data_IF_171516011876
#
_entry.id   IF_171516011876
#
_cell.length_a   1.000
_cell.length_b   1.000
_cell.length_c   1.000
_cell.angle_alpha   90.00
_cell.angle_beta   90.00
_cell.angle_gamma   90.00
#
_symmetry.space_group_name_H-M   'P 1'
#
loop_
_entity.id
_entity.type
_entity.pdbx_description
1 polymer ?
#
# COMPACT_ATOMS: atom_id res chain seq x y z
N UNK A 1 43.30 10.85 -11.79
CA UNK A 1 42.11 10.80 -11.14
C UNK A 1 40.80 10.30 -12.14
N UNK A 2 40.41 10.67 -13.27
CA UNK A 2 39.85 10.66 -14.25
C UNK A 2 40.36 9.42 -15.59
N UNK A 3 41.60 9.24 -15.52
CA UNK A 3 42.06 8.13 -16.20
C UNK A 3 41.69 6.62 -16.33
N UNK A 4 41.38 6.49 -14.73
CA UNK A 4 41.63 5.11 -14.31
C UNK A 4 39.97 4.60 -14.55
N UNK A 5 39.15 5.20 -14.15
CA UNK A 5 37.34 4.89 -14.75
C UNK A 5 37.37 4.37 -15.91
N UNK A 6 38.19 4.52 -17.21
CA UNK A 6 38.30 3.95 -18.36
C UNK A 6 39.23 2.73 -18.73
N UNK A 7 39.91 2.35 -17.61
CA UNK A 7 41.25 0.89 -18.19
C UNK A 7 40.51 0.11 -18.32
N UNK A 8 40.40 -0.95 -19.35
CA UNK A 8 39.92 -1.93 -19.58
C UNK A 8 39.82 -3.27 -18.67
N UNK A 9 40.40 -2.81 -17.09
CA UNK A 9 39.71 -4.02 -16.25
C UNK A 9 38.61 -3.12 -15.49
N UNK A 10 38.58 -1.66 -15.53
CA UNK A 10 37.05 -1.65 -14.87
C UNK A 10 35.89 -1.18 -16.11
N UNK A 11 36.20 -1.17 -17.90
CA UNK A 11 34.93 -1.54 -18.49
C UNK A 11 35.11 -2.97 -18.06
N UNK A 12 35.71 -4.20 -17.90
CA UNK A 12 35.22 -5.55 -17.77
C UNK A 12 34.08 -6.00 -16.52
N UNK A 13 34.94 -5.21 -15.44
CA UNK A 13 34.27 -5.50 -14.28
C UNK A 13 33.03 -4.82 -14.77
N UNK A 14 32.67 -3.98 -15.02
CA UNK A 14 31.31 -3.13 -15.30
C UNK A 14 30.68 -3.61 -16.31
N UNK A 15 30.61 -4.39 -17.27
CA UNK A 15 30.45 -5.35 -18.14
C UNK A 15 29.81 -6.60 -17.43
N UNK A 16 30.98 -6.86 -16.41
CA UNK A 16 30.30 -8.25 -15.75
C UNK A 16 29.14 -7.92 -14.47
N UNK A 17 29.19 -6.90 -13.54
CA UNK A 17 28.57 -6.08 -12.95
C UNK A 17 27.04 -6.17 -13.89
N UNK A 18 26.91 -5.42 -14.84
CA UNK A 18 26.26 -5.15 -15.89
C UNK A 18 25.27 -6.74 -16.26
N UNK A 19 26.08 -7.39 -16.52
CA UNK A 19 25.48 -9.06 -17.29
C UNK A 19 24.79 -9.76 -15.59
N UNK A 20 25.55 -9.73 -14.66
CA UNK A 20 25.35 -10.72 -13.26
C UNK A 20 24.31 -10.07 -12.49
N UNK A 21 24.80 -8.95 -12.24
CA UNK A 21 23.97 -7.87 -11.19
C UNK A 21 22.79 -7.09 -11.28
N UNK A 22 22.84 -6.58 -12.25
CA UNK A 22 21.70 -5.96 -13.12
C UNK A 22 20.50 -6.83 -13.07
N UNK A 23 20.44 -8.06 -13.91
CA UNK A 23 19.48 -8.60 -14.33
C UNK A 23 18.69 -8.97 -13.07
N UNK A 24 19.91 -9.39 -11.72
CA UNK A 24 19.19 -9.86 -10.59
C UNK A 24 18.75 -8.85 -9.75
N UNK A 25 19.16 -7.63 -9.82
CA UNK A 25 18.37 -6.07 -9.55
C UNK A 25 16.95 -5.99 -9.61
N UNK A 26 17.01 -5.97 -11.17
CA UNK A 26 15.91 -6.14 -11.83
C UNK A 26 14.50 -6.96 -11.53
N UNK A 27 14.90 -8.31 -11.41
CA UNK A 27 14.02 -9.21 -10.26
C UNK A 27 13.88 -9.14 -9.16
N UNK A 28 14.69 -8.68 -8.18
CA UNK A 28 14.48 -7.44 -7.05
C UNK A 28 13.21 -7.15 -6.90
N UNK A 29 14.06 -5.84 -7.79
CA UNK A 29 12.64 -5.13 -7.79
C UNK A 29 11.15 -4.93 -8.36
N UNK A 30 11.11 -5.87 -9.27
CA UNK A 30 10.21 -6.59 -9.66
C UNK A 30 9.42 -7.67 -8.33
N UNK A 31 9.66 -8.14 -8.31
CA UNK A 31 9.21 -8.84 -6.90
C UNK A 31 9.16 -8.21 -5.35
N UNK A 32 9.80 -6.72 -5.13
CA UNK A 32 9.82 -6.17 -3.49
C UNK A 32 8.15 -5.53 -4.27
N UNK A 33 8.28 -5.00 -5.81
CA UNK A 33 7.41 -4.01 -6.11
C UNK A 33 5.90 -4.62 -6.07
N UNK A 34 5.26 -5.32 -6.76
CA UNK A 34 4.54 -6.52 -6.92
C UNK A 34 3.90 -6.96 -5.91
N UNK A 35 4.33 -7.31 -4.81
CA UNK A 35 4.75 -8.36 -3.42
C UNK A 35 4.19 -7.28 -2.72
N UNK A 36 4.82 -5.67 -2.58
CA UNK A 36 4.24 -5.02 -2.03
C UNK A 36 2.80 -4.07 -2.36
N UNK A 37 2.83 -4.06 -3.23
CA UNK A 37 1.70 -3.38 -3.99
C UNK A 37 0.42 -4.35 -4.04
N UNK A 38 0.72 -5.74 -3.91
CA UNK A 38 -0.73 -6.55 -3.83
C UNK A 38 -1.02 -6.42 -2.75
N UNK A 39 0.06 -6.33 -1.60
CA UNK A 39 -0.37 -6.58 0.04
C UNK A 39 -0.66 -5.28 0.35
N UNK A 40 -0.44 -3.44 -0.37
CA UNK A 40 -0.95 -2.81 -0.02
C UNK A 40 -2.11 -2.61 -0.39
N UNK A 41 -2.76 -3.38 -1.80
CA UNK A 41 -4.17 -3.32 -1.92
C UNK A 41 -5.12 -4.24 -1.45
N UNK A 42 -5.02 -5.10 -0.68
CA UNK A 42 -5.35 -6.16 0.19
C UNK A 42 -5.55 -5.75 1.45
N UNK A 43 -4.97 -4.66 2.13
CA UNK A 43 -4.76 -4.62 2.70
C UNK A 43 -6.03 -2.71 3.09
N UNK A 44 -5.60 -1.98 2.18
CA UNK A 44 -5.84 -0.98 1.37
C UNK A 44 -7.41 -0.89 1.59
N UNK A 45 -7.84 -2.16 0.20
CA UNK A 45 -9.31 -1.77 -0.33
C UNK A 45 -10.06 -1.75 0.51
N UNK A 46 -9.80 -3.40 1.41
CA UNK A 46 -11.38 -2.90 2.55
C UNK A 46 -11.33 -2.38 3.79
N UNK A 47 -9.88 -1.26 3.78
CA UNK A 47 -10.14 -0.19 4.71
C UNK A 47 -11.09 0.78 4.31
N UNK A 48 -10.82 0.89 3.31
CA UNK A 48 -11.09 2.17 2.42
C UNK A 48 -12.36 2.27 1.89
N UNK A 49 -13.19 0.76 1.72
CA UNK A 49 -14.42 0.44 1.92
C UNK A 49 -14.95 0.90 3.01
N UNK A 50 -14.35 0.43 4.31
CA UNK A 50 -14.48 0.00 5.94
C UNK A 50 -15.18 1.80 5.95
N UNK A 51 -14.26 2.60 5.72
CA UNK A 51 -14.41 3.95 5.47
C UNK A 51 -15.79 4.73 5.28
N UNK A 52 -16.10 4.21 4.38
CA UNK A 52 -17.12 4.87 3.85
C UNK A 52 -18.71 3.57 3.63
N UNK A 53 -18.19 3.20 3.96
CA UNK A 53 -20.00 1.95 4.69
C UNK A 53 -19.80 2.04 5.71
N UNK A 54 -18.67 2.20 6.73
CA UNK A 54 -19.06 2.62 7.88
C UNK A 54 -19.64 3.51 8.48
N UNK A 55 -19.73 5.12 7.56
CA UNK A 55 -20.56 6.29 7.82
C UNK A 55 -21.42 5.61 8.17
N UNK A 56 -22.22 7.08 9.16
CA UNK A 56 -23.38 7.11 10.25
C UNK A 56 -24.81 6.66 8.80
N UNK A 57 -24.46 6.81 7.85
CA UNK A 57 -26.01 6.85 6.89
C UNK A 57 -25.15 5.90 5.70
N UNK A 58 -23.93 5.04 6.40
CA UNK A 58 -23.49 4.24 5.30
C UNK A 58 -24.00 3.21 5.37
N UNK A 59 -23.84 2.29 4.42
CA UNK A 59 -24.79 0.48 4.27
C UNK A 59 -24.81 -0.01 5.41
N UNK A 60 -22.94 0.06 6.30
CA UNK A 60 -22.93 -0.77 7.71
C UNK A 60 -22.39 0.00 8.32
N UNK A 61 -22.91 1.08 9.01
CA UNK A 61 -22.76 1.95 10.23
C UNK A 61 -21.77 1.50 11.60
N UNK A 62 -20.79 1.72 11.71
CA UNK A 62 -19.69 1.70 12.55
C UNK A 62 -19.83 2.75 13.84
N UNK A 63 -19.39 2.26 14.94
CA UNK A 63 -19.65 3.12 16.08
C UNK A 63 -18.61 4.23 15.79
N UNK A 64 -18.60 5.47 15.86
CA UNK A 64 -18.16 6.75 15.54
C UNK A 64 -16.52 6.76 16.13
N UNK A 65 -16.42 6.13 17.14
CA UNK A 65 -14.96 6.54 17.73
C UNK A 65 -14.03 5.65 17.30
N UNK A 66 -14.36 4.12 16.48
CA UNK A 66 -13.56 3.18 15.44
C UNK A 66 -13.24 3.77 14.54
N UNK A 67 -14.70 4.48 13.33
CA UNK A 67 -14.03 5.34 12.41
C UNK A 67 -13.19 6.19 12.39
N UNK A 68 -13.60 7.12 13.77
CA UNK A 68 -12.23 8.41 14.13
C UNK A 68 -10.99 7.83 14.12
N UNK A 69 -10.97 6.63 15.01
CA UNK A 69 -9.47 5.88 15.13
C UNK A 69 -8.59 5.25 13.11
N UNK A 70 -9.69 5.03 12.63
CA UNK A 70 -9.72 4.42 11.63
C UNK A 70 -8.45 6.02 10.78
N UNK A 71 -9.46 6.95 10.70
CA UNK A 71 -9.56 8.37 10.14
C UNK A 71 -7.89 8.74 10.44
N UNK A 72 -7.88 8.55 12.36
CA UNK A 72 -6.33 9.10 12.91
C UNK A 72 -5.49 8.25 11.98
N UNK A 73 -5.60 7.11 12.03
CA UNK A 73 -4.41 6.13 11.78
C UNK A 73 -4.02 6.58 10.73
N UNK A 74 -4.38 6.44 9.39
CA UNK A 74 -4.66 6.59 7.82
C UNK A 74 -4.05 8.41 7.45
N UNK A 75 -4.76 9.19 8.37
CA UNK A 75 -4.10 10.41 8.13
C UNK A 75 -2.59 10.80 8.58
N UNK A 76 -2.31 9.72 9.93
CA UNK A 76 -1.38 10.19 10.70
C UNK A 76 0.20 9.30 9.76
N UNK A 77 -0.55 7.83 9.32
CA UNK A 77 0.66 7.46 8.36
C UNK A 77 0.95 8.17 7.36
N UNK A 78 0.06 8.99 6.56
CA UNK A 78 0.15 9.33 5.80
C UNK A 78 1.05 11.09 5.82
N UNK A 79 0.87 11.75 6.55
CA UNK A 79 1.70 12.65 7.22
C UNK A 79 3.08 12.23 7.43
N UNK A 80 3.62 11.16 7.92
CA UNK A 80 4.99 10.88 7.83
C UNK A 80 5.84 10.94 6.46
N UNK A 81 6.44 11.65 6.14
CA UNK A 81 7.95 11.55 5.56
C UNK A 81 7.97 9.93 5.16
N UNK A 82 8.43 9.18 4.08
CA UNK A 82 8.23 8.02 3.56
C UNK A 82 9.86 7.50 4.28
N UNK A 83 10.70 8.31 4.43
CA UNK A 83 12.09 7.99 5.06
C UNK A 83 12.26 7.84 6.35
N UNK A 84 11.50 8.52 7.26
CA UNK A 84 10.71 8.44 8.72
C UNK A 84 10.30 7.40 9.01
N UNK A 85 9.42 7.31 8.17
CA UNK A 85 8.29 6.04 8.42
C UNK A 85 9.22 4.51 8.08
N UNK A 86 9.63 4.29 7.56
CA UNK A 86 10.76 3.38 6.83
C UNK A 86 12.03 3.16 8.04
N UNK A 87 12.55 3.72 8.61
CA UNK A 87 13.02 4.10 9.79
C UNK A 87 12.22 3.25 10.83
N UNK A 88 10.92 4.17 11.28
CA UNK A 88 9.94 3.41 12.13
C UNK A 88 9.57 2.06 12.17
N UNK A 89 9.56 1.61 11.22
CA UNK A 89 8.80 0.44 10.77
C UNK A 89 9.97 -0.64 10.95
N UNK A 90 11.10 -0.30 10.85
CA UNK A 90 12.61 -1.36 10.73
C UNK A 90 12.60 -2.45 11.52
N UNK A 91 11.99 -2.09 13.25
CA UNK A 91 11.54 -3.04 13.83
C UNK A 91 10.68 -3.94 13.99
N UNK A 92 9.33 -3.53 13.04
CA UNK A 92 8.03 -4.41 12.68
C UNK A 92 9.03 -5.72 11.95
N UNK A 93 9.47 -4.96 10.52
CA UNK A 93 10.10 -5.64 9.07
C UNK A 93 10.98 -6.96 10.26
N UNK A 94 11.79 -6.63 11.44
CA UNK A 94 12.98 -7.51 12.17
C UNK A 94 11.79 -8.62 12.80
N UNK A 95 10.53 -7.87 13.22
CA UNK A 95 9.69 -8.82 14.08
C UNK A 95 8.93 -10.01 13.42
N UNK A 96 8.93 -9.62 11.82
CA UNK A 96 7.84 -10.20 10.63
C UNK A 96 8.73 -11.24 9.90
N UNK A 97 10.09 -10.82 9.42
CA UNK A 97 10.71 -11.31 8.51
C UNK A 97 12.14 -11.74 9.17
N UNK A 98 12.44 -11.41 10.51
CA UNK A 98 13.53 -12.11 11.10
C UNK A 98 14.89 -11.06 10.94
N UNK A 99 14.94 -10.07 10.04
CA UNK A 99 15.88 -8.80 9.51
C UNK A 99 15.26 -7.44 8.97
N UNK A 100 15.98 -6.73 9.55
CA UNK A 100 15.71 -5.07 9.04
C UNK A 100 16.96 -4.73 7.47
N UNK A 101 17.23 -5.59 7.51
CA UNK A 101 18.27 -5.41 6.33
C UNK A 101 18.11 -6.29 4.93
N UNK A 102 18.09 -6.15 3.60
CA UNK A 102 17.89 -6.82 2.42
C UNK A 102 16.80 -6.39 1.82
N UNK A 103 16.74 -6.67 0.72
CA UNK A 103 15.57 -6.89 -0.33
C UNK A 103 14.01 -7.29 0.24
N UNK A 104 14.40 -7.89 0.77
CA UNK A 104 12.75 -8.83 1.91
C UNK A 104 12.37 -8.13 2.92
N UNK A 105 13.34 -7.57 3.20
CA UNK A 105 12.72 -6.55 4.65
C UNK A 105 11.94 -5.06 3.96
N UNK A 106 12.35 -4.23 2.83
CA UNK A 106 12.14 -3.71 2.79
C UNK A 106 10.14 -3.67 2.10
N UNK A 107 10.10 -4.68 1.83
CA UNK A 107 8.75 -4.82 1.77
C UNK A 107 7.81 -4.28 2.76
N UNK A 108 8.30 -4.58 4.09
CA UNK A 108 6.99 -4.37 4.96
C UNK A 108 6.87 -2.60 5.09
N UNK A 109 8.34 -2.09 5.12
CA UNK A 109 7.55 -0.44 5.43
C UNK A 109 7.12 0.32 3.70
N UNK A 110 7.31 -0.53 2.85
CA UNK A 110 6.87 -0.32 1.58
C UNK A 110 5.04 -0.34 1.87
N UNK A 111 4.55 -1.57 2.68
CA UNK A 111 3.42 -1.99 2.73
C UNK A 111 2.96 -0.68 3.60
N UNK A 112 3.30 -0.37 4.52
CA UNK A 112 2.91 0.24 5.49
C UNK A 112 2.81 1.56 5.06
N UNK A 113 3.51 2.53 4.22
CA UNK A 113 3.31 3.73 3.94
C UNK A 113 2.44 3.20 2.52
N UNK A 114 2.45 2.51 2.10
CA UNK A 114 1.13 2.09 0.53
C UNK A 114 -0.10 1.95 1.12
N UNK A 115 -0.55 1.07 1.78
CA UNK A 115 -2.11 0.75 2.35
C UNK A 115 -2.66 1.94 2.53
N UNK A 116 -2.51 3.03 3.40
CA UNK A 116 -2.99 4.41 3.97
C UNK A 116 -3.71 4.80 2.38
N UNK A 117 -2.75 5.20 1.57
CA UNK A 117 -2.88 5.60 0.23
C UNK A 117 -4.25 4.87 -0.26
N UNK A 118 -3.62 3.47 -0.30
CA UNK A 118 -4.85 2.99 -1.32
C UNK A 118 -6.10 2.76 -0.42
N UNK A 119 -6.34 2.90 0.76
CA UNK A 119 -7.40 3.32 1.51
C UNK A 119 -8.32 4.53 1.19
N UNK A 120 -7.54 5.42 1.05
CA UNK A 120 -7.75 7.17 0.72
C UNK A 120 -8.05 7.01 -0.62
N UNK A 121 -7.77 6.08 -1.50
CA UNK A 121 -7.96 6.51 -3.50
C UNK A 121 -9.33 5.83 -3.38
N UNK A 122 -9.25 4.34 -2.45
CA UNK A 122 -10.87 3.33 -2.74
C UNK A 122 -11.70 4.52 -2.24
N UNK A 123 -11.26 5.05 -0.85
CA UNK A 123 -12.52 5.51 -0.18
C UNK A 123 -13.35 7.22 -1.52
N UNK A 124 -12.16 7.63 -1.93
CA UNK A 124 -12.80 8.77 -3.08
C UNK A 124 -13.18 8.28 -4.27
N UNK A 125 -13.14 7.33 -4.47
CA UNK A 125 -13.70 6.73 -5.39
C UNK A 125 -14.88 6.08 -5.42
N UNK A 126 -15.08 5.42 -3.97
CA UNK A 126 -16.76 4.94 -3.60
C UNK A 126 -17.14 5.99 -2.91
N UNK A 127 -16.52 7.63 -2.98
CA UNK A 127 -17.71 8.26 -2.75
C UNK A 127 -18.04 9.47 -4.03
N UNK A 128 -17.87 8.99 -5.19
CA UNK A 128 -18.00 9.79 -6.45
C UNK A 128 -19.55 8.51 -6.82
N UNK A 129 -19.90 7.57 -5.85
CA UNK A 129 -21.17 6.86 -6.16
C UNK A 129 -22.12 7.29 -6.15
N UNK A 130 -22.77 7.51 -6.56
CA UNK A 130 -24.49 8.46 -6.45
C UNK A 130 -25.25 7.79 -5.19
N UNK A 131 -25.46 8.63 -4.02
CA UNK A 131 -26.29 8.01 -2.94
C UNK A 131 -27.39 7.78 -2.87
N UNK A 132 -28.37 8.00 -4.28
CA UNK A 132 -29.21 7.96 -4.99
C UNK A 132 -29.45 6.53 -5.33
N UNK A 133 -28.40 5.90 -6.05
CA UNK A 133 -28.39 4.49 -6.30
C UNK A 133 -28.02 3.58 -5.34
N UNK A 134 -27.62 3.93 -4.25
CA UNK A 134 -27.53 3.15 -3.25
C UNK A 134 -28.91 2.72 -2.11
N UNK A 135 -29.08 4.25 -2.36
CA UNK A 135 -30.82 4.13 -1.28
C UNK A 135 -31.80 3.26 -2.38
N UNK A 136 -31.66 3.65 -3.72
CA UNK A 136 -32.39 2.58 -4.42
C UNK A 136 -31.99 1.06 -4.87
N UNK A 137 -31.13 0.80 -4.38
CA UNK A 137 -30.42 -0.97 -4.23
C UNK A 137 -30.78 -1.23 -2.42
N UNK A 138 -30.76 -0.25 -1.88
CA UNK A 138 -31.57 -0.45 -0.36
C UNK A 138 -32.88 -0.52 -0.49
N UNK A 139 -33.68 -0.05 -1.23
CA UNK A 139 -35.06 0.10 -1.47
C UNK A 139 -36.28 -1.55 -1.69
N UNK A 140 -34.97 -1.84 -2.78
CA UNK A 140 -35.08 -3.62 -3.69
C UNK A 140 -34.58 -4.13 -2.87
N UNK A 141 -34.18 -4.20 -1.54
CA UNK A 141 -33.95 -5.20 -0.73
C UNK A 141 -32.44 -5.49 -0.32
N UNK A 142 -31.51 -5.21 -1.29
CA UNK A 142 -30.25 -5.48 -1.45
C UNK A 142 -29.48 -5.64 -0.26
N UNK A 143 -28.95 -6.60 -0.10
CA UNK A 143 -27.98 -6.83 1.40
C UNK A 143 -26.56 -5.45 1.66
N UNK A 144 -26.23 -5.44 2.58
CA UNK A 144 -25.30 -4.76 2.24
C UNK A 144 -24.14 -5.31 1.94
N UNK A 145 -23.41 -6.51 2.06
CA UNK A 145 -22.50 -6.99 0.85
C UNK A 145 -22.73 -7.40 -0.24
N UNK A 146 -24.10 -7.22 -0.82
CA UNK A 146 -24.36 -7.12 -2.59
C UNK A 146 -24.34 -5.28 -2.50
N UNK A 147 -24.58 -4.50 -2.17
CA UNK A 147 -24.48 -3.10 -2.39
C UNK A 147 -23.16 -2.81 -2.56
N UNK A 148 -22.19 -3.34 -1.56
CA UNK A 148 -20.65 -2.98 -1.54
C UNK A 148 -20.08 -3.84 -3.02
N UNK A 149 -20.60 -4.80 -2.99
CA UNK A 149 -19.78 -5.53 -4.01
C UNK A 149 -20.08 -5.54 -5.58
N UNK A 150 -21.23 -4.69 -5.62
CA UNK A 150 -22.12 -4.77 -6.78
C UNK A 150 -22.41 -3.21 -7.49
N UNK A 151 -23.11 -2.92 -6.63
CA UNK A 151 -23.24 -1.23 -6.46
C UNK A 151 -21.91 -0.18 -6.40
N UNK A 152 -21.08 -0.57 -5.17
CA UNK A 152 -19.68 0.14 -5.15
C UNK A 152 -18.62 -0.39 -5.38
#
# INVERSE_FOLDING_TARGET
MYSDLFTAESLAELKTAFLTQFPMALWETFYVTVLSTALAILLGLPLGVLLVAGEKDGVLPLPKPVLSALNVIINLLRSIPFLILMIMVFPLSRLIIGTAVGTTATIVPLVVAAFPFVARLVESSLREVDPNIIEAAQSMGATPMQIICKVM
#
